data_IF_733420498950
#
_entry.id   IF_733420498950
#
_cell.length_a   1.000
_cell.length_b   1.000
_cell.length_c   1.000
_cell.angle_alpha   90.00
_cell.angle_beta   90.00
_cell.angle_gamma   90.00
#
_symmetry.space_group_name_H-M   'P 1'
#
loop_
_entity.id
_entity.type
_entity.pdbx_description
1 polymer ?
#
# COMPACT_ATOMS: atom_id res chain seq x y z
N UNK A 1 -8.61 -12.66 -79.76
CA UNK A 1 -8.93 -11.55 -79.17
C UNK A 1 -8.86 -11.46 -77.81
N UNK A 2 -8.26 -11.73 -76.32
CA UNK A 2 -8.19 -12.51 -75.22
C UNK A 2 -9.20 -11.29 -74.45
N UNK A 3 -10.27 -11.44 -73.17
CA UNK A 3 -10.43 -10.48 -72.22
C UNK A 3 -10.63 -11.19 -71.03
N UNK A 4 -9.42 -11.37 -70.27
CA UNK A 4 -9.28 -11.68 -69.13
C UNK A 4 -9.84 -10.97 -67.90
N UNK A 5 -11.00 -11.59 -67.20
CA UNK A 5 -11.76 -11.17 -66.38
C UNK A 5 -11.01 -11.88 -65.16
N UNK A 6 -10.29 -10.86 -63.82
CA UNK A 6 -9.40 -11.11 -63.32
C UNK A 6 -10.64 -11.24 -62.05
N UNK A 7 -10.15 -12.14 -61.03
CA UNK A 7 -11.71 -12.01 -59.51
C UNK A 7 -11.23 -10.90 -58.54
N UNK A 8 -12.04 -10.30 -58.09
CA UNK A 8 -12.29 -9.02 -57.36
C UNK A 8 -11.17 -9.51 -55.81
N UNK A 9 -10.85 -8.87 -55.32
CA UNK A 9 -10.26 -9.13 -54.05
C UNK A 9 -11.51 -9.03 -52.81
N UNK A 10 -10.87 -9.61 -51.91
CA UNK A 10 -11.62 -10.09 -50.67
C UNK A 10 -12.16 -8.83 -49.53
N UNK A 11 -13.08 -7.82 -49.24
CA UNK A 11 -13.18 -6.95 -48.45
C UNK A 11 -12.78 -7.28 -47.03
N UNK A 12 -11.75 -6.50 -46.90
CA UNK A 12 -11.45 -6.42 -45.62
C UNK A 12 -12.34 -5.53 -44.54
N UNK A 13 -13.06 -6.85 -43.36
CA UNK A 13 -14.15 -6.24 -42.67
C UNK A 13 -13.10 -5.68 -41.55
N UNK A 14 -12.41 -4.34 -41.62
CA UNK A 14 -12.40 -3.52 -40.23
C UNK A 14 -13.14 -3.79 -39.46
N UNK A 15 -12.49 -4.08 -37.75
CA UNK A 15 -13.99 -4.05 -36.59
C UNK A 15 -13.95 -2.90 -36.27
N UNK A 16 -14.87 -2.47 -36.18
CA UNK A 16 -15.73 -1.37 -35.71
C UNK A 16 -14.84 -0.82 -34.33
N UNK A 17 -14.30 0.50 -34.07
CA UNK A 17 -13.22 1.09 -32.90
C UNK A 17 -14.37 1.29 -31.38
N UNK A 18 -15.62 1.06 -31.76
CA UNK A 18 -16.82 0.90 -30.18
C UNK A 18 -16.30 -0.07 -29.39
N UNK A 19 -15.71 -1.10 -29.51
CA UNK A 19 -14.91 -2.03 -28.78
C UNK A 19 -14.22 -1.78 -27.69
N UNK A 20 -13.03 -1.06 -27.92
CA UNK A 20 -11.78 -0.51 -27.40
C UNK A 20 -12.29 0.02 -26.33
N UNK A 21 -13.19 1.16 -26.34
CA UNK A 21 -13.40 2.06 -25.21
C UNK A 21 -14.24 1.33 -23.90
N UNK A 22 -14.91 0.12 -24.28
CA UNK A 22 -15.66 -0.90 -23.16
C UNK A 22 -14.31 -1.43 -22.63
N UNK A 23 -13.50 -1.76 -23.22
CA UNK A 23 -12.39 -2.86 -22.88
C UNK A 23 -11.11 -1.76 -21.60
N UNK A 24 -10.99 -0.51 -22.28
CA UNK A 24 -10.48 0.43 -21.20
C UNK A 24 -11.04 0.94 -19.95
N UNK A 25 -12.44 0.75 -19.92
CA UNK A 25 -13.14 1.16 -18.79
C UNK A 25 -13.55 0.35 -17.49
N UNK A 26 -13.62 -1.28 -18.40
CA UNK A 26 -13.18 -2.44 -17.17
C UNK A 26 -12.25 -2.70 -16.33
N UNK A 27 -10.93 -2.32 -17.14
CA UNK A 27 -9.91 -2.25 -16.84
C UNK A 27 -9.30 -1.40 -15.44
N UNK A 28 -9.65 -0.28 -15.58
CA UNK A 28 -9.34 0.96 -15.03
C UNK A 28 -10.92 0.89 -13.46
N UNK A 29 -11.94 0.20 -13.86
CA UNK A 29 -12.64 -0.51 -12.64
C UNK A 29 -11.95 -1.55 -11.54
N UNK A 30 -11.49 -2.59 -12.47
CA UNK A 30 -10.45 -3.49 -12.07
C UNK A 30 -9.78 -2.81 -10.51
N UNK A 31 -8.74 -1.88 -11.31
CA UNK A 31 -7.52 -1.28 -10.66
C UNK A 31 -8.03 -0.63 -9.22
N UNK A 32 -9.09 -0.04 -9.56
CA UNK A 32 -9.57 0.75 -8.43
C UNK A 32 -9.77 -0.17 -7.35
N UNK A 33 -10.36 -1.17 -7.61
CA UNK A 33 -10.96 -2.24 -6.85
C UNK A 33 -9.85 -2.80 -6.32
N UNK A 34 -8.79 -2.99 -6.81
CA UNK A 34 -7.48 -3.85 -5.79
C UNK A 34 -6.94 -2.84 -5.01
N UNK A 35 -6.83 -1.36 -5.56
CA UNK A 35 -6.09 -0.21 -4.66
C UNK A 35 -6.71 0.61 -3.64
N UNK A 36 -7.95 -0.25 -3.95
CA UNK A 36 -9.49 0.46 -2.70
C UNK A 36 -9.13 0.03 -1.76
N UNK A 37 -8.64 -1.44 -1.17
CA UNK A 37 -8.60 -1.92 -0.18
C UNK A 37 -7.38 -1.17 1.20
N UNK A 38 -6.15 -0.41 0.10
CA UNK A 38 -5.16 -0.20 0.92
C UNK A 38 -5.82 1.09 1.83
N UNK A 39 -6.29 1.85 1.05
CA UNK A 39 -7.33 3.67 1.86
C UNK A 39 -7.70 2.94 2.99
N UNK A 40 -7.94 2.19 3.67
CA UNK A 40 -8.61 2.08 4.76
C UNK A 40 -8.14 3.38 5.77
N UNK A 41 -9.22 4.67 5.59
CA UNK A 41 -9.41 5.26 5.70
C UNK A 41 -8.71 5.66 6.74
N UNK A 42 -7.61 6.37 7.38
CA UNK A 42 -6.60 7.22 8.75
C UNK A 42 -7.84 7.68 8.96
N UNK A 43 -8.95 6.99 9.57
CA UNK A 43 -10.18 7.85 10.75
C UNK A 43 -9.02 7.78 12.55
N UNK A 44 -8.17 9.23 12.43
CA UNK A 44 -7.85 9.50 14.05
C UNK A 44 -7.37 8.71 14.92
N UNK A 45 -6.16 8.59 15.10
CA UNK A 45 -5.58 8.97 16.44
C UNK A 45 -5.14 10.14 16.57
N UNK A 46 -5.45 10.74 17.08
CA UNK A 46 -5.05 12.44 17.64
C UNK A 46 -3.71 12.00 17.74
N UNK A 47 -2.97 12.88 17.65
CA UNK A 47 -1.68 12.79 17.76
C UNK A 47 -1.24 12.77 19.15
N UNK A 48 -0.61 11.93 19.85
CA UNK A 48 -0.30 11.58 21.38
C UNK A 48 0.57 12.23 21.59
N UNK A 49 1.95 11.75 21.03
CA UNK A 49 3.11 12.03 21.28
C UNK A 49 3.19 10.30 22.65
N UNK A 50 3.02 9.93 22.28
CA UNK A 50 3.29 9.10 23.49
C UNK A 50 3.51 7.33 23.28
N UNK A 51 4.35 6.69 23.83
CA UNK A 51 4.98 5.74 23.21
C UNK A 51 3.80 4.56 23.25
N UNK A 52 2.03 4.64 23.94
CA UNK A 52 0.98 4.03 23.91
C UNK A 52 0.26 4.39 22.16
N UNK A 53 0.65 5.74 21.70
CA UNK A 53 0.03 6.25 20.56
C UNK A 53 0.41 5.85 19.52
N UNK A 54 2.21 5.79 19.25
CA UNK A 54 2.56 5.36 18.51
C UNK A 54 2.60 3.55 18.40
N UNK A 55 2.28 3.22 19.53
CA UNK A 55 2.60 1.40 19.06
C UNK A 55 1.11 1.49 19.18
N UNK A 56 0.06 2.40 19.42
CA UNK A 56 -1.30 1.60 18.71
C UNK A 56 -1.28 1.84 17.26
N UNK A 57 -0.69 3.16 17.25
CA UNK A 57 -0.45 3.22 15.33
C UNK A 57 0.42 1.85 14.40
N UNK A 58 1.54 1.77 15.07
CA UNK A 58 2.36 0.63 14.99
C UNK A 58 1.19 -0.72 14.01
N UNK A 59 0.41 -0.96 15.42
CA UNK A 59 -0.03 -2.29 15.75
C UNK A 59 -1.60 -1.96 14.86
N UNK A 60 -1.78 -1.12 14.09
CA UNK A 60 -2.76 -0.73 13.12
C UNK A 60 -2.63 -0.68 12.36
N UNK A 61 -1.17 -0.52 11.81
CA UNK A 61 -0.32 -1.02 10.67
C UNK A 61 -0.08 -2.43 10.20
N UNK A 62 0.41 -2.90 11.23
CA UNK A 62 0.47 -4.04 10.78
C UNK A 62 -0.18 -5.30 11.36
N UNK A 63 -0.62 -6.23 10.05
CA UNK A 63 -1.54 -7.00 10.32
C UNK A 63 -0.97 -8.33 11.19
N UNK A 64 -1.29 -8.94 11.76
CA UNK A 64 -0.78 -9.78 13.01
C UNK A 64 -1.41 -10.31 14.30
N UNK A 65 -0.06 -10.64 15.12
CA UNK A 65 -0.28 -10.55 17.31
C UNK A 65 -0.21 -8.95 17.33
N UNK A 66 -1.36 -8.23 17.10
CA UNK A 66 -1.44 -6.61 17.42
C UNK A 66 -1.13 -6.68 19.03
N UNK A 67 -1.28 -8.15 20.09
CA UNK A 67 -1.31 -7.50 21.54
C UNK A 67 0.28 -7.99 21.66
N UNK A 68 0.75 -8.67 21.07
CA UNK A 68 2.05 -9.05 21.17
C UNK A 68 2.99 -8.11 20.64
N UNK A 69 2.96 -7.86 19.72
CA UNK A 69 3.39 -6.49 18.98
C UNK A 69 3.29 -5.16 19.75
N UNK A 70 2.57 -5.14 20.05
CA UNK A 70 2.12 -3.61 21.25
C UNK A 70 2.76 -3.52 22.35
N UNK A 71 2.46 -4.63 22.96
CA UNK A 71 3.63 -5.12 24.15
C UNK A 71 5.40 -5.23 24.17
N UNK A 72 5.61 -5.08 22.94
CA UNK A 72 7.08 -5.43 22.76
C UNK A 72 7.37 -3.76 22.21
N UNK A 73 6.88 -3.15 21.56
CA UNK A 73 6.59 -1.88 20.90
C UNK A 73 6.62 -1.09 22.03
N UNK A 74 5.73 -0.82 23.04
CA UNK A 74 5.57 0.30 24.50
C UNK A 74 7.39 -0.34 25.03
N UNK A 75 7.62 -1.27 25.26
CA UNK A 75 8.95 -1.98 26.34
C UNK A 75 9.69 -1.55 25.42
N UNK A 76 10.23 -1.33 24.11
CA UNK A 76 11.15 -0.80 23.32
C UNK A 76 11.01 1.11 22.96
N UNK A 77 10.29 1.27 23.28
CA UNK A 77 9.76 2.73 22.70
C UNK A 77 10.95 4.07 23.69
N UNK A 78 10.93 3.59 24.61
CA UNK A 78 12.00 4.48 25.69
C UNK A 78 13.41 4.30 25.02
N UNK A 79 13.63 3.35 24.33
CA UNK A 79 15.11 2.94 23.69
C UNK A 79 15.19 3.42 22.49
N UNK A 80 14.05 3.62 21.75
CA UNK A 80 13.61 3.88 20.34
C UNK A 80 13.02 5.52 20.06
N UNK A 81 12.66 6.00 20.76
CA UNK A 81 12.19 7.91 20.87
C UNK A 81 12.38 8.25 22.16
N UNK A 82 13.72 9.17 22.06
CA UNK A 82 14.05 9.91 22.93
C UNK A 82 13.05 11.12 23.38
N UNK A 83 12.21 11.62 22.58
CA UNK A 83 11.60 12.83 22.77
C UNK A 83 10.13 13.16 22.33
N UNK A 84 9.13 13.65 22.97
CA UNK A 84 8.07 13.79 22.15
C UNK A 84 7.75 14.21 21.10
N UNK A 85 8.54 15.13 20.22
CA UNK A 85 7.99 15.67 18.98
C UNK A 85 8.64 14.28 17.93
N UNK A 86 9.65 13.74 18.36
CA UNK A 86 9.89 12.58 17.45
C UNK A 86 8.98 11.26 17.61
N UNK A 87 8.01 11.39 18.55
CA UNK A 87 7.08 10.60 19.11
C UNK A 87 5.65 10.67 18.09
N UNK A 88 5.55 12.40 18.12
CA UNK A 88 4.37 12.97 16.97
C UNK A 88 4.61 12.90 15.31
N UNK A 89 6.08 12.92 15.34
CA UNK A 89 6.57 12.51 13.93
C UNK A 89 6.13 11.29 13.22
N UNK A 90 6.66 9.82 14.49
CA UNK A 90 6.03 8.68 14.03
C UNK A 90 4.89 8.05 13.70
N UNK A 91 3.95 8.98 14.47
CA UNK A 91 2.37 8.62 14.82
C UNK A 91 1.97 9.29 13.42
N UNK A 92 2.75 10.60 12.68
CA UNK A 92 2.37 10.80 11.33
C UNK A 92 2.34 10.30 9.66
N UNK A 93 3.77 9.21 10.20
CA UNK A 93 4.21 8.31 9.38
C UNK A 93 2.90 7.60 8.53
N UNK A 94 2.85 7.37 7.53
CA UNK A 94 2.27 6.04 6.80
C UNK A 94 2.65 4.79 7.35
N UNK A 95 1.44 3.73 7.30
CA UNK A 95 1.58 2.85 7.56
C UNK A 95 2.61 2.26 6.99
N UNK A 96 3.42 1.86 6.12
CA UNK A 96 4.63 1.21 5.76
C UNK A 96 5.26 1.59 5.94
N UNK A 97 5.90 3.03 6.18
CA UNK A 97 6.86 4.21 6.92
C UNK A 97 7.12 3.40 8.44
N UNK A 98 5.69 3.37 8.78
CA UNK A 98 5.91 2.96 10.40
C UNK A 98 6.65 1.85 10.77
N UNK A 99 6.00 0.51 10.28
CA UNK A 99 6.15 -0.54 10.25
C UNK A 99 8.15 -0.93 9.83
N UNK A 100 8.23 0.14 8.93
CA UNK A 100 9.98 -0.48 8.50
C UNK A 100 10.71 0.35 9.41
N UNK A 101 10.15 1.49 10.56
CA UNK A 101 10.91 2.28 11.12
C UNK A 101 11.47 1.02 12.38
N UNK A 102 10.19 0.87 13.01
CA UNK A 102 10.12 -0.50 14.09
C UNK A 102 10.90 -1.86 13.81
N UNK A 103 10.46 -2.14 12.70
CA UNK A 103 11.09 -3.75 12.48
C UNK A 103 12.38 -3.59 12.02
N UNK A 104 12.49 -2.43 10.68
CA UNK A 104 14.10 -2.11 10.81
C UNK A 104 14.68 -2.01 11.84
N UNK A 105 14.64 -1.26 12.88
CA UNK A 105 15.11 -1.22 14.38
C UNK A 105 15.02 -2.64 15.57
N UNK A 106 14.15 -2.91 15.12
CA UNK A 106 14.25 -4.60 15.72
C UNK A 106 15.28 -5.58 14.85
N UNK A 107 15.22 -5.56 14.19
CA UNK A 107 16.26 -6.62 13.38
C UNK A 107 17.55 -6.04 13.50
N UNK A 108 18.00 -4.68 14.01
CA UNK A 108 19.14 -4.22 14.18
C UNK A 108 19.48 -4.30 15.80
N UNK A 109 18.49 -4.02 16.62
CA UNK A 109 18.59 -4.28 17.78
C UNK A 109 19.12 -6.08 17.75
N UNK A 110 18.23 -6.50 17.51
CA UNK A 110 18.53 -7.99 17.95
C UNK A 110 19.93 -8.55 17.17
N UNK A 111 20.59 -8.25 16.14
CA UNK A 111 22.35 -8.17 15.81
C UNK A 111 23.34 -7.85 16.64
N UNK A 112 22.86 -6.45 17.50
CA UNK A 112 23.91 -6.06 18.36
C UNK A 112 23.98 -7.24 19.60
N UNK A 113 22.65 -8.06 20.17
CA UNK A 113 23.04 -8.81 21.27
C UNK A 113 23.98 -10.33 20.78
N UNK A 114 24.32 -9.95 19.74
CA UNK A 114 25.04 -11.62 19.05
C UNK A 114 26.50 -11.09 19.19
#
# INVERSE_FOLDING_TARGET
MTRNQHPAPPRSRRPAPRSALAAAALGLALAAAISGCVVQRFAGSSLTGTCDGACAHYVQCKPGHADVDRRRCVAECPDVFSDRDSLMAYESLACDDAVEYVDGSAAKTAAHHR
#
